data_IF_333883133981
#
_entry.id   IF_333883133981
#
_cell.length_a   1.000
_cell.length_b   1.000
_cell.length_c   1.000
_cell.angle_alpha   90.00
_cell.angle_beta   90.00
_cell.angle_gamma   90.00
#
_symmetry.space_group_name_H-M   'P 1'
#
loop_
_entity.id
_entity.type
_entity.pdbx_description
1 polymer ?
#
# COMPACT_ATOMS: atom_id res chain seq x y z
N UNK A 1 7.82 -28.06 -13.94
CA UNK A 1 8.66 -26.59 -14.30
C UNK A 1 7.32 -25.82 -13.53
N UNK A 2 7.34 -25.30 -12.06
CA UNK A 2 6.76 -24.07 -11.86
C UNK A 2 7.63 -22.56 -11.45
N UNK A 3 6.98 -21.70 -12.25
CA UNK A 3 7.27 -20.62 -12.47
C UNK A 3 6.33 -19.83 -11.46
N UNK A 4 7.01 -18.61 -10.80
CA UNK A 4 6.71 -17.91 -9.84
C UNK A 4 7.14 -16.74 -10.39
N UNK A 5 6.24 -15.76 -10.83
CA UNK A 5 6.32 -14.23 -11.53
C UNK A 5 5.62 -13.65 -10.85
N UNK A 6 6.48 -11.78 -10.28
CA UNK A 6 5.77 -11.01 -9.18
C UNK A 6 6.13 -9.71 -10.65
N UNK A 7 4.89 -9.05 -10.62
CA UNK A 7 4.62 -8.10 -11.31
C UNK A 7 3.68 -6.90 -10.98
N UNK A 8 4.10 -5.56 -10.62
CA UNK A 8 3.33 -4.90 -10.66
C UNK A 8 1.85 -4.04 -11.38
N UNK A 9 2.14 -4.82 -12.22
CA UNK A 9 1.22 -4.59 -13.64
C UNK A 9 0.06 -6.00 -13.47
N UNK A 10 -1.38 -5.80 -14.13
CA UNK A 10 -1.62 -7.27 -14.13
C UNK A 10 -1.45 -8.07 -15.20
N UNK A 11 -1.47 -9.74 -15.35
CA UNK A 11 -0.67 -10.58 -16.20
C UNK A 11 -1.51 -9.73 -17.28
N UNK A 12 -0.98 -9.99 -18.48
CA UNK A 12 -1.26 -9.60 -19.97
C UNK A 12 -2.48 -10.36 -20.46
N UNK A 13 -2.76 -9.75 -21.68
CA UNK A 13 -4.07 -10.87 -22.12
C UNK A 13 -3.79 -11.80 -22.67
N UNK A 14 -2.36 -12.54 -23.11
CA UNK A 14 -1.67 -13.59 -23.39
C UNK A 14 -1.78 -14.56 -22.80
N UNK A 15 -1.96 -14.33 -21.42
CA UNK A 15 -2.38 -15.18 -20.12
C UNK A 15 -3.79 -15.61 -19.74
N UNK A 16 -5.00 -14.96 -20.73
CA UNK A 16 -6.08 -15.36 -20.60
C UNK A 16 -6.43 -17.06 -20.81
N UNK A 17 -5.46 -17.40 -21.66
CA UNK A 17 -5.66 -19.04 -22.20
C UNK A 17 -5.16 -19.41 -21.06
N UNK A 18 -3.99 -19.09 -20.71
CA UNK A 18 -3.53 -20.26 -19.44
C UNK A 18 -4.08 -19.82 -18.01
N UNK A 19 -5.25 -18.53 -18.05
CA UNK A 19 -5.93 -19.00 -16.67
C UNK A 19 -7.21 -19.67 -16.80
N UNK A 20 -7.67 -19.73 -18.42
CA UNK A 20 -8.95 -20.04 -18.68
C UNK A 20 -8.44 -21.99 -18.27
N UNK A 21 -7.55 -22.51 -18.56
CA UNK A 21 -7.30 -23.79 -18.80
C UNK A 21 -6.71 -24.25 -17.32
N UNK A 22 -7.12 -23.02 -16.62
CA UNK A 22 -6.21 -23.38 -15.05
C UNK A 22 -4.85 -23.71 -14.41
N UNK A 23 -4.25 -23.07 -15.43
CA UNK A 23 -2.94 -23.72 -15.48
C UNK A 23 -2.00 -22.36 -14.92
N UNK A 24 -2.70 -21.22 -14.25
CA UNK A 24 -2.15 -20.31 -13.81
C UNK A 24 -3.01 -19.89 -12.51
N UNK A 25 -2.48 -19.42 -11.35
CA UNK A 25 -3.09 -18.94 -10.12
C UNK A 25 -2.63 -17.52 -9.88
N UNK A 26 -3.24 -17.06 -9.64
CA UNK A 26 -3.09 -15.52 -9.46
C UNK A 26 -3.30 -14.70 -7.82
N UNK A 27 -2.23 -14.54 -7.37
CA UNK A 27 -2.60 -13.87 -5.85
C UNK A 27 -2.10 -11.80 -6.28
N UNK A 28 -3.79 -11.45 -6.13
CA UNK A 28 -3.59 -9.94 -6.00
C UNK A 28 -3.67 -9.38 -4.93
N UNK A 29 -3.81 -7.78 -4.37
CA UNK A 29 -3.51 -7.37 -3.28
C UNK A 29 -4.54 -8.00 -2.31
N UNK A 30 -5.53 -8.57 -2.68
CA UNK A 30 -6.71 -8.91 -1.21
C UNK A 30 -6.17 -10.66 -0.76
N UNK A 31 -5.35 -10.93 -1.38
CA UNK A 31 -4.88 -12.18 -1.04
C UNK A 31 -3.64 -12.37 -0.24
N UNK A 32 -2.97 -11.01 -0.77
CA UNK A 32 -1.53 -10.40 -0.19
C UNK A 32 -1.11 -9.44 1.03
N UNK A 33 -2.22 -9.12 1.27
CA UNK A 33 -2.45 -7.71 1.88
C UNK A 33 -2.84 -8.97 3.32
N UNK A 34 -2.34 -8.53 4.58
CA UNK A 34 -2.01 -9.09 5.68
C UNK A 34 -3.88 -9.21 6.42
N UNK A 35 -4.21 -10.06 6.90
CA UNK A 35 -5.61 -9.74 7.90
C UNK A 35 -5.02 -9.23 9.18
N UNK A 36 -6.21 -8.74 10.13
CA UNK A 36 -5.18 -8.76 11.53
C UNK A 36 -5.40 -9.73 12.21
N UNK A 37 -5.41 -10.60 11.88
CA UNK A 37 -4.74 -12.27 12.64
C UNK A 37 -3.74 -12.31 12.18
N UNK A 38 -3.19 -12.12 10.46
CA UNK A 38 -1.77 -12.30 10.32
C UNK A 38 -0.72 -11.02 10.68
N UNK A 39 -1.24 -9.94 10.72
CA UNK A 39 -0.65 -8.58 11.50
C UNK A 39 -0.36 -8.99 12.70
N UNK A 40 -1.03 -9.33 13.76
CA UNK A 40 -1.14 -9.88 15.23
C UNK A 40 0.07 -11.55 14.96
N UNK A 41 -0.05 -11.88 13.98
CA UNK A 41 1.30 -12.93 14.03
C UNK A 41 2.70 -12.54 13.10
N UNK A 42 2.96 -11.98 12.36
CA UNK A 42 3.70 -11.69 11.92
C UNK A 42 4.88 -10.87 13.25
N UNK A 43 3.83 -9.68 13.93
CA UNK A 43 4.46 -9.10 15.08
C UNK A 43 4.89 -10.07 16.14
N UNK A 44 4.42 -10.74 16.31
CA UNK A 44 4.58 -11.93 17.06
C UNK A 44 5.78 -12.61 16.77
N UNK A 45 5.76 -13.19 15.89
CA UNK A 45 7.05 -13.86 15.13
C UNK A 45 8.22 -12.96 15.31
N UNK A 46 8.17 -11.44 14.99
CA UNK A 46 9.03 -10.80 14.83
C UNK A 46 9.82 -10.52 16.30
N UNK A 47 9.20 -10.89 17.30
CA UNK A 47 9.26 -10.39 18.78
C UNK A 47 8.38 -9.68 19.39
N UNK A 48 7.45 -9.23 19.17
CA UNK A 48 6.77 -8.24 19.30
C UNK A 48 5.49 -8.90 20.24
N UNK A 49 5.99 -9.77 21.23
CA UNK A 49 4.71 -10.45 21.88
C UNK A 49 3.83 -9.69 22.98
N UNK A 50 4.26 -8.18 23.40
CA UNK A 50 3.57 -7.83 24.36
C UNK A 50 3.23 -6.92 24.07
N UNK A 51 2.70 -6.54 22.71
CA UNK A 51 1.69 -5.20 22.67
C UNK A 51 0.22 -5.57 22.44
N UNK A 52 -0.59 -4.20 23.05
CA UNK A 52 -1.95 -4.68 23.00
C UNK A 52 -2.57 -5.18 22.23
N UNK A 53 -4.02 -4.89 21.77
CA UNK A 53 -4.54 -5.64 20.69
C UNK A 53 -5.08 -4.23 20.09
N UNK A 54 -5.26 -3.37 21.12
CA UNK A 54 -5.77 -1.96 20.56
C UNK A 54 -4.34 -1.62 19.53
N UNK A 55 -3.16 -1.60 19.95
CA UNK A 55 -1.66 -1.42 19.35
C UNK A 55 -1.08 -1.76 18.08
N UNK A 56 -2.12 -3.72 18.13
CA UNK A 56 -2.37 -4.14 16.73
C UNK A 56 -3.20 -3.56 15.59
N UNK A 57 -4.49 -3.41 15.83
CA UNK A 57 -5.75 -2.99 15.84
C UNK A 57 -4.92 -1.18 14.53
N UNK A 58 -4.31 -0.70 15.68
CA UNK A 58 -3.92 0.50 14.94
C UNK A 58 -2.84 0.48 13.77
N UNK A 59 -1.59 -0.22 14.15
CA UNK A 59 -0.48 -0.80 13.25
C UNK A 59 -1.59 -1.33 11.61
N UNK A 60 -2.38 -2.48 11.65
CA UNK A 60 -2.80 -2.79 10.99
C UNK A 60 -3.90 -1.66 10.12
N UNK A 61 -4.82 -0.89 11.14
CA UNK A 61 -5.10 0.13 10.09
C UNK A 61 -4.43 0.87 9.15
N UNK A 62 -3.20 1.76 9.96
CA UNK A 62 -2.30 2.72 9.44
C UNK A 62 -1.64 2.05 8.49
N UNK A 63 -1.49 0.74 8.31
CA UNK A 63 -1.27 -0.12 6.90
C UNK A 63 -1.52 -0.60 6.15
N UNK A 64 -3.02 -1.02 6.52
CA UNK A 64 -4.24 -1.24 5.75
C UNK A 64 -4.28 -2.69 5.16
N UNK A 65 -3.00 -3.34 6.08
CA UNK A 65 -2.83 -4.34 6.06
C UNK A 65 -1.19 -4.91 5.13
N UNK A 66 -0.55 -3.72 4.60
CA UNK A 66 0.38 -3.55 3.80
C UNK A 66 1.55 -3.91 4.51
N UNK A 67 2.61 -4.84 4.38
CA UNK A 67 3.43 -6.14 5.35
C UNK A 67 4.62 -4.88 5.09
N UNK A 68 5.35 -4.69 4.04
CA UNK A 68 6.25 -3.51 3.58
C UNK A 68 6.07 -2.21 4.54
N UNK A 69 4.71 -1.80 4.30
CA UNK A 69 4.54 -0.60 6.14
C UNK A 69 4.84 -1.35 7.23
N UNK A 70 4.06 -1.95 7.46
CA UNK A 70 4.08 -2.90 8.89
C UNK A 70 5.42 -3.83 9.05
N UNK A 71 6.62 -3.83 8.08
CA UNK A 71 7.76 -3.90 8.14
C UNK A 71 9.02 -2.82 8.66
N UNK A 72 8.44 -1.53 7.75
CA UNK A 72 9.13 -0.25 7.97
C UNK A 72 8.52 0.30 9.51
N UNK A 73 7.55 -0.28 9.72
CA UNK A 73 7.37 0.29 10.88
C UNK A 73 7.57 -0.40 12.54
N UNK A 74 8.28 -1.74 11.93
CA UNK A 74 9.03 -2.55 13.16
C UNK A 74 10.36 -1.95 13.31
N UNK A 75 11.04 -1.77 12.14
CA UNK A 75 12.50 -0.99 12.21
C UNK A 75 12.60 0.12 12.78
N UNK A 76 11.28 1.27 12.83
CA UNK A 76 11.69 2.21 13.02
C UNK A 76 11.39 1.69 14.96
N UNK A 77 10.38 1.23 15.21
CA UNK A 77 10.36 0.50 16.77
C UNK A 77 11.55 -0.01 17.21
N UNK A 78 12.50 -0.34 16.54
CA UNK A 78 13.78 -1.33 16.73
C UNK A 78 14.37 -0.05 17.55
N UNK A 79 14.68 0.96 16.88
CA UNK A 79 15.78 2.17 16.92
C UNK A 79 15.20 3.41 18.59
N UNK A 80 14.15 3.00 18.16
CA UNK A 80 13.62 4.10 19.37
C UNK A 80 13.33 3.07 20.71
N UNK A 81 13.73 3.09 21.97
CA UNK A 81 13.29 2.33 23.13
C UNK A 81 11.88 1.69 23.63
N UNK A 82 11.51 0.81 22.25
CA UNK A 82 10.94 -0.50 22.37
C UNK A 82 9.62 -0.76 23.63
N UNK A 83 8.69 0.44 23.65
CA UNK A 83 7.71 0.45 24.90
C UNK A 83 6.33 1.01 24.31
N UNK A 84 5.44 0.69 24.24
CA UNK A 84 3.87 1.09 23.97
C UNK A 84 3.62 2.66 23.98
N UNK A 85 4.36 2.95 25.24
CA UNK A 85 4.31 4.85 24.77
C UNK A 85 5.01 5.62 23.32
N UNK A 86 5.99 4.80 23.03
CA UNK A 86 6.80 5.15 21.63
C UNK A 86 5.13 5.21 20.23
N UNK A 87 4.14 3.89 20.67
CA UNK A 87 3.64 3.86 19.76
C UNK A 87 2.62 4.93 19.71
N UNK A 88 2.62 5.69 20.66
CA UNK A 88 1.38 6.62 21.30
C UNK A 88 2.07 7.69 20.13
N UNK A 89 2.85 8.00 20.31
CA UNK A 89 3.26 9.28 19.39
C UNK A 89 3.52 8.82 18.04
N UNK A 90 2.75 8.52 17.35
CA UNK A 90 1.99 8.42 15.34
C UNK A 90 2.60 9.35 14.68
N UNK A 91 3.69 10.07 15.24
CA UNK A 91 4.48 11.25 14.33
C UNK A 91 5.73 10.59 13.60
N UNK A 92 6.42 9.94 14.80
CA UNK A 92 7.62 9.15 14.48
C UNK A 92 7.70 8.03 13.22
N UNK A 93 6.43 7.39 13.25
CA UNK A 93 5.81 6.04 12.72
C UNK A 93 5.50 6.49 11.35
N UNK A 94 5.38 7.76 10.96
CA UNK A 94 4.83 8.19 9.68
C UNK A 94 6.06 8.59 9.35
N UNK A 95 7.23 9.27 9.39
CA UNK A 95 8.73 9.61 9.21
C UNK A 95 9.21 8.23 7.94
N UNK A 96 9.36 7.17 8.57
CA UNK A 96 10.06 6.10 8.23
C UNK A 96 9.23 5.29 7.01
N UNK A 97 7.81 5.74 6.56
CA UNK A 97 6.84 5.01 5.86
C UNK A 97 7.11 5.92 4.49
N UNK A 98 6.93 7.16 5.09
CA UNK A 98 7.68 8.51 4.47
C UNK A 98 8.74 8.37 3.29
N UNK A 99 10.04 8.49 3.74
CA UNK A 99 11.10 7.93 3.07
C UNK A 99 11.17 7.15 2.24
N UNK A 100 10.41 6.15 2.70
CA UNK A 100 10.29 4.77 1.43
C UNK A 100 9.43 4.69 0.82
N UNK A 101 8.46 5.62 0.96
CA UNK A 101 7.39 6.21 -0.35
C UNK A 101 8.27 6.96 -1.39
N UNK A 102 9.18 7.84 -0.45
CA UNK A 102 9.73 9.19 -1.17
C UNK A 102 10.52 8.93 -2.35
N UNK A 103 11.16 7.70 -2.02
CA UNK A 103 12.51 7.22 -2.17
C UNK A 103 12.27 6.34 -3.62
N UNK A 104 11.63 5.05 -3.01
CA UNK A 104 11.09 3.75 -3.85
C UNK A 104 9.69 3.76 -4.79
N UNK A 105 8.98 4.87 -4.19
CA UNK A 105 8.22 4.82 -5.18
C UNK A 105 7.35 6.47 -6.00
N UNK A 106 7.50 7.11 -5.04
CA UNK A 106 7.60 8.64 -5.47
C UNK A 106 8.35 9.34 -6.50
N UNK A 107 9.58 9.48 -6.27
CA UNK A 107 10.85 9.34 -6.98
C UNK A 107 10.94 8.95 -8.13
N UNK A 108 10.82 7.31 -8.43
CA UNK A 108 10.16 6.48 -9.40
C UNK A 108 9.30 6.73 -9.96
N UNK A 109 8.70 7.34 -9.89
CA UNK A 109 6.96 8.18 -11.01
C UNK A 109 7.44 9.17 -11.43
N UNK A 110 6.79 9.24 -12.81
CA UNK A 110 7.31 10.60 -13.99
C UNK A 110 6.87 11.92 -13.42
N UNK A 111 7.10 12.71 -13.60
CA UNK A 111 6.62 14.21 -13.51
C UNK A 111 5.22 14.47 -13.56
N UNK A 112 4.54 14.10 -14.32
CA UNK A 112 3.47 14.13 -14.49
C UNK A 112 2.81 13.56 -13.69
N UNK A 113 3.22 12.58 -12.70
CA UNK A 113 2.41 11.59 -12.31
C UNK A 113 3.00 11.86 -9.96
N UNK A 114 4.32 12.54 -10.49
CA UNK A 114 4.35 13.46 -9.04
C UNK A 114 3.65 14.53 -8.76
N UNK A 115 3.36 15.42 -9.89
CA UNK A 115 2.62 16.68 -9.40
C UNK A 115 1.07 16.04 -9.57
N UNK A 116 0.20 14.93 -9.88
CA UNK A 116 -0.58 14.10 -9.65
C UNK A 116 -0.90 13.94 -8.22
N UNK A 117 -0.08 13.05 -7.55
CA UNK A 117 -0.19 12.64 -6.64
C UNK A 117 -0.06 13.85 -5.38
N UNK A 118 0.43 14.63 -5.41
CA UNK A 118 0.78 16.18 -4.88
C UNK A 118 -0.45 16.62 -4.76
N UNK A 119 -0.87 16.87 -5.82
CA UNK A 119 -2.18 17.80 -5.84
C UNK A 119 -3.41 17.12 -5.71
N UNK A 120 -3.77 15.86 -5.62
CA UNK A 120 -4.78 15.13 -5.00
C UNK A 120 -5.05 14.56 -3.52
N UNK A 121 -3.63 14.50 -3.16
CA UNK A 121 -2.91 13.90 -1.79
C UNK A 121 -4.03 14.75 -1.04
N UNK A 122 -4.68 16.00 -1.30
CA UNK A 122 -5.16 17.13 -0.34
C UNK A 122 -6.55 16.60 0.48
N UNK A 123 -6.91 15.36 -0.56
CA UNK A 123 -8.74 15.48 -0.08
C UNK A 123 -8.54 13.67 0.15
N UNK A 124 -9.51 13.15 0.70
CA UNK A 124 -9.87 11.83 1.49
C UNK A 124 -10.14 11.39 0.33
N UNK A 125 -10.92 11.89 -0.74
CA UNK A 125 -11.34 10.98 -1.68
C UNK A 125 -11.58 12.06 -2.99
N UNK A 126 -11.37 11.02 -4.02
CA UNK A 126 -10.63 11.89 -5.31
C UNK A 126 -11.85 11.43 -6.40
N UNK A 127 -12.99 12.17 -7.03
CA UNK A 127 -13.44 11.72 -8.56
C UNK A 127 -12.38 12.39 -9.02
N UNK A 128 -12.67 11.90 -10.41
CA UNK A 128 -12.27 12.47 -11.91
C UNK A 128 -12.21 13.83 -11.90
N UNK A 129 -13.08 14.77 -11.99
CA UNK A 129 -13.78 15.40 -12.15
C UNK A 129 -13.17 16.28 -11.39
N UNK A 130 -13.09 16.25 -9.68
CA UNK A 130 -11.57 17.06 -8.66
C UNK A 130 -10.64 16.84 -9.12
N UNK A 131 -9.89 15.81 -9.72
CA UNK A 131 -8.60 15.24 -9.97
C UNK A 131 -8.27 16.04 -11.33
N UNK A 132 -8.93 16.03 -12.36
CA UNK A 132 -9.12 17.48 -13.32
C UNK A 132 -9.02 18.55 -13.15
N UNK A 133 -9.77 19.45 -12.03
CA UNK A 133 -9.95 20.63 -11.76
C UNK A 133 -8.78 20.79 -11.07
N UNK A 134 -8.12 20.25 -10.02
CA UNK A 134 -6.75 20.30 -8.98
C UNK A 134 -5.75 20.20 -10.26
N UNK A 135 -5.78 19.37 -10.86
CA UNK A 135 -4.14 18.90 -11.70
C UNK A 135 -4.24 19.82 -12.77
N UNK A 136 -5.19 19.94 -13.88
CA UNK A 136 -5.05 20.62 -14.72
C UNK A 136 -4.72 19.76 -15.83
N UNK A 137 -4.71 17.94 -15.31
CA UNK A 137 -4.77 16.71 -16.96
C UNK A 137 -5.75 16.74 -16.90
N UNK A 138 -6.69 16.96 -18.18
CA UNK A 138 -8.01 16.49 -18.74
C UNK A 138 -7.83 14.82 -19.16
N UNK A 139 -7.12 14.29 -18.55
CA UNK A 139 -6.76 13.11 -18.62
C UNK A 139 -6.74 11.88 -17.21
N UNK A 140 -6.92 13.14 -16.13
CA UNK A 140 -7.25 12.42 -14.93
C UNK A 140 -8.15 10.84 -14.49
N UNK A 141 -8.90 10.62 -14.76
CA UNK A 141 -9.86 9.53 -15.06
C UNK A 141 -8.82 8.14 -15.88
N UNK A 142 -8.47 8.61 -16.90
CA UNK A 142 -7.41 7.19 -17.19
C UNK A 142 -6.02 6.97 -15.66
N UNK A 143 -5.51 8.23 -15.50
CA UNK A 143 -4.55 8.43 -14.28
C UNK A 143 -5.17 7.27 -13.77
N UNK A 144 -6.28 7.94 -12.41
CA UNK A 144 -6.68 7.64 -11.73
C UNK A 144 -7.23 5.84 -12.05
N UNK A 145 -7.74 5.70 -13.46
CA UNK A 145 -8.09 4.10 -13.55
C UNK A 145 -6.65 3.54 -13.46
N UNK A 146 -5.42 3.88 -13.99
CA UNK A 146 -4.01 2.95 -14.03
C UNK A 146 -3.47 2.79 -13.06
N UNK A 147 -3.77 4.06 -11.89
CA UNK A 147 -3.30 3.58 -10.48
C UNK A 147 -4.00 2.67 -9.67
N UNK A 148 -5.61 2.68 -9.71
CA UNK A 148 -6.33 1.50 -9.18
C UNK A 148 -5.83 0.27 -9.79
N UNK A 149 -5.78 -0.10 -10.91
CA UNK A 149 -5.32 -1.26 -11.39
C UNK A 149 -3.95 -1.72 -11.05
N UNK A 150 -2.73 -0.78 -11.14
CA UNK A 150 -1.75 -0.97 -10.43
C UNK A 150 -1.37 -1.07 -9.08
N UNK A 151 -2.49 -1.11 -7.87
CA UNK A 151 -2.40 -1.01 -6.60
C UNK A 151 -2.28 0.32 -6.24
N UNK A 152 -1.76 0.99 -6.71
CA UNK A 152 -0.96 2.17 -6.55
C UNK A 152 -1.49 3.74 -6.01
N UNK A 153 -1.36 3.15 -4.62
CA UNK A 153 -1.65 4.36 -3.62
C UNK A 153 -3.33 4.89 -3.48
N UNK A 154 -3.89 4.26 -4.40
CA UNK A 154 -5.84 4.57 -4.91
C UNK A 154 -6.46 3.49 -4.78
N UNK A 155 -7.54 3.01 -4.07
CA UNK A 155 -8.51 2.04 -4.20
C UNK A 155 -10.11 2.53 -4.57
N UNK A 156 -10.78 2.37 -5.85
CA UNK A 156 -11.89 2.75 -6.36
C UNK A 156 -12.70 2.01 -5.30
N UNK A 157 -13.96 3.19 -4.89
CA UNK A 157 -15.04 2.99 -3.66
C UNK A 157 -16.01 2.94 -4.71
N UNK A 158 -16.99 1.87 -5.23
CA UNK A 158 -18.47 1.90 -5.87
C UNK A 158 -19.18 2.72 -4.57
N UNK A 159 -19.29 3.69 -5.13
CA UNK A 159 -20.06 4.89 -4.73
C UNK A 159 -21.93 4.96 -5.45
#
# INVERSE_FOLDING_TARGET
MNVVVISRNDPHSEFARLRASKKVSYLGWEEIRFTLGETREALRVSGRRSLSADTIRRLHETTAGWIAGLVLLMEKMKTDTGTEPALKEMEVTREGIFDYFATEVFKKAGKEMQAFLVKTALLPQVTPNMAETLTGIGRAEKILWGMDRSHFFITSHSG
#
